data_IF_833509415766
#
_entry.id   IF_833509415766
#
_cell.length_a   1.000
_cell.length_b   1.000
_cell.length_c   1.000
_cell.angle_alpha   90.00
_cell.angle_beta   90.00
_cell.angle_gamma   90.00
#
_symmetry.space_group_name_H-M   'P 1'
#
loop_
_entity.id
_entity.type
_entity.pdbx_description
1 polymer ?
#
# COMPACT_ATOMS: atom_id res chain seq x y z
N UNK A 1 23.72 40.06 -45.90
CA UNK A 1 23.32 38.93 -46.39
C UNK A 1 22.35 38.17 -45.51
N UNK A 2 21.49 37.60 -45.88
CA UNK A 2 20.08 36.73 -45.63
C UNK A 2 20.89 35.59 -45.09
N UNK A 3 20.16 35.11 -43.90
CA UNK A 3 19.56 34.16 -44.00
C UNK A 3 18.87 34.23 -42.64
N UNK A 4 17.27 33.91 -42.66
CA UNK A 4 16.71 33.62 -41.29
C UNK A 4 16.54 31.62 -41.67
N UNK A 5 16.36 30.89 -40.80
CA UNK A 5 16.09 29.82 -40.44
C UNK A 5 15.35 29.38 -39.37
N UNK A 6 14.32 29.14 -38.97
CA UNK A 6 13.29 28.67 -37.72
C UNK A 6 13.16 26.54 -38.02
N UNK A 7 13.59 26.19 -37.51
CA UNK A 7 13.14 24.61 -37.14
C UNK A 7 13.44 24.50 -35.35
N UNK A 8 11.79 23.98 -34.91
CA UNK A 8 11.36 23.41 -35.54
C UNK A 8 10.26 22.48 -34.19
N UNK A 9 9.79 23.09 -32.97
CA UNK A 9 9.47 21.98 -31.92
C UNK A 9 8.25 20.97 -32.68
N UNK A 10 9.08 19.77 -32.46
CA UNK A 10 8.30 19.01 -32.63
C UNK A 10 7.95 18.21 -31.27
N UNK A 11 7.14 18.83 -30.97
CA UNK A 11 6.23 17.83 -29.79
C UNK A 11 5.27 16.95 -29.75
N UNK A 12 6.40 15.53 -29.39
CA UNK A 12 5.74 14.39 -28.93
C UNK A 12 4.36 14.52 -28.03
N UNK A 13 3.22 14.62 -29.03
CA UNK A 13 2.09 14.22 -28.38
C UNK A 13 1.90 12.87 -27.71
N UNK A 14 2.76 12.57 -27.21
CA UNK A 14 2.54 10.77 -26.12
C UNK A 14 0.99 10.73 -26.22
N UNK A 15 0.23 10.84 -26.90
CA UNK A 15 -1.66 10.01 -26.56
C UNK A 15 -1.57 9.43 -25.32
N UNK A 16 -1.96 10.05 -24.49
CA UNK A 16 -3.04 9.59 -22.79
C UNK A 16 -3.95 8.22 -23.95
N UNK A 17 -3.16 7.06 -23.73
CA UNK A 17 -4.11 5.86 -23.90
C UNK A 17 -4.17 5.81 -22.38
N UNK A 18 -5.30 5.61 -21.82
CA UNK A 18 -5.67 5.30 -20.86
C UNK A 18 -5.04 3.80 -20.56
N UNK A 19 -4.36 3.90 -19.38
CA UNK A 19 -3.46 2.38 -18.99
C UNK A 19 -4.37 1.00 -19.04
N UNK A 20 -4.49 0.06 -20.40
CA UNK A 20 -5.58 -0.66 -20.33
C UNK A 20 -4.95 -1.86 -19.10
N UNK A 21 -5.94 -1.90 -17.96
CA UNK A 21 -5.49 -2.37 -16.97
C UNK A 21 -5.45 -4.14 -17.02
N UNK A 22 -4.27 -4.20 -16.94
CA UNK A 22 -3.71 -5.79 -17.33
C UNK A 22 -5.11 -7.03 -16.42
N UNK A 23 -6.07 -6.76 -17.15
CA UNK A 23 -7.06 -7.78 -16.73
C UNK A 23 -6.58 -9.25 -17.00
N UNK A 24 -6.30 -9.96 -15.60
CA UNK A 24 -6.13 -11.12 -15.68
C UNK A 24 -7.07 -12.14 -16.37
N UNK A 25 -6.84 -12.78 -17.64
CA UNK A 25 -7.96 -13.22 -18.26
C UNK A 25 -9.01 -14.62 -17.94
N UNK A 26 -8.42 -15.25 -16.67
CA UNK A 26 -8.90 -15.61 -15.82
C UNK A 26 -9.68 -15.49 -14.67
N UNK A 27 -9.69 -14.13 -14.33
CA UNK A 27 -11.00 -14.48 -13.60
C UNK A 27 -11.98 -13.88 -14.20
N UNK A 28 -13.63 -14.14 -13.49
CA UNK A 28 -14.39 -13.62 -14.11
C UNK A 28 -14.95 -11.90 -13.50
N UNK A 29 -15.52 -11.40 -15.03
CA UNK A 29 -15.48 -10.01 -14.67
C UNK A 29 -17.18 -10.13 -13.39
N UNK A 30 -16.82 -9.30 -12.00
CA UNK A 30 -17.39 -8.92 -11.17
C UNK A 30 -19.05 -8.63 -11.75
N UNK A 31 -19.97 -9.01 -11.02
CA UNK A 31 -21.25 -8.68 -11.13
C UNK A 31 -22.05 -6.94 -10.95
N UNK A 32 -22.29 -6.19 -10.75
CA UNK A 32 -23.11 -4.86 -10.26
C UNK A 32 -23.04 -4.28 -8.64
N UNK A 33 -23.18 -5.74 -8.12
CA UNK A 33 -23.48 -5.62 -7.16
C UNK A 33 -22.04 -6.25 -6.27
N UNK A 34 -21.02 -7.38 -6.95
CA UNK A 34 -20.14 -7.34 -6.29
C UNK A 34 -18.94 -5.93 -6.33
N UNK A 35 -19.25 -5.81 -7.63
CA UNK A 35 -18.42 -3.91 -7.53
C UNK A 35 -18.70 -3.06 -6.85
N UNK A 36 -19.57 -3.06 -6.30
CA UNK A 36 -20.21 -2.14 -4.97
C UNK A 36 -19.41 -2.30 -3.86
N UNK A 37 -19.73 -3.39 -3.91
CA UNK A 37 -18.81 -3.67 -2.22
C UNK A 37 -17.38 -4.09 -2.29
N UNK A 38 -16.75 -4.58 -3.34
CA UNK A 38 -15.31 -4.35 -3.92
C UNK A 38 -14.84 -2.52 -3.87
N UNK A 39 -15.88 -1.36 -4.42
CA UNK A 39 -15.54 -0.25 -4.25
C UNK A 39 -15.65 0.37 -2.63
N UNK A 40 -16.91 -0.52 -1.85
CA UNK A 40 -16.90 -0.19 -0.44
C UNK A 40 -15.60 -0.21 0.32
N UNK A 41 -15.00 -1.73 -0.10
CA UNK A 41 -13.81 -2.43 0.69
C UNK A 41 -12.72 -1.56 -0.07
N UNK A 42 -12.27 -1.08 -0.87
CA UNK A 42 -11.39 0.03 -1.34
C UNK A 42 -11.30 1.32 -0.80
N UNK A 43 -12.04 1.80 -0.34
CA UNK A 43 -12.76 2.89 0.33
C UNK A 43 -12.36 2.71 1.50
N UNK A 44 -12.85 1.68 1.93
CA UNK A 44 -12.57 1.48 3.67
C UNK A 44 -11.21 1.13 3.94
N UNK A 45 -10.41 0.60 3.32
CA UNK A 45 -8.90 0.24 3.26
C UNK A 45 -8.01 1.69 3.08
N UNK A 46 -8.80 3.04 2.52
CA UNK A 46 -7.76 4.30 2.42
C UNK A 46 -7.39 4.49 3.53
N UNK A 47 -6.59 5.04 3.58
CA UNK A 47 -5.32 5.56 4.59
C UNK A 47 -4.26 4.99 5.05
N UNK A 48 -3.39 5.62 6.28
CA UNK A 48 -2.38 5.41 6.98
C UNK A 48 -3.04 4.20 8.41
N UNK A 49 -2.32 3.44 7.91
CA UNK A 49 -2.35 2.36 9.36
C UNK A 49 -0.98 1.94 9.92
N UNK A 50 -1.07 1.71 11.00
CA UNK A 50 -0.25 1.26 12.10
C UNK A 50 0.00 -0.37 12.39
N UNK A 51 0.98 -1.31 12.36
CA UNK A 51 0.67 -2.67 12.80
C UNK A 51 0.56 -2.59 14.10
N UNK A 52 -0.49 -3.24 14.75
CA UNK A 52 -0.64 -3.69 16.09
C UNK A 52 0.05 -4.63 16.47
N UNK A 53 -0.44 -5.72 15.44
CA UNK A 53 0.06 -7.18 15.91
C UNK A 53 0.56 -8.09 15.02
N UNK A 54 1.65 -8.79 14.73
CA UNK A 54 2.02 -9.43 13.89
C UNK A 54 1.89 -11.07 14.60
N UNK A 55 1.47 -12.01 13.41
CA UNK A 55 1.62 -13.58 13.99
C UNK A 55 2.46 -14.31 12.73
N UNK A 56 3.21 -14.95 12.98
CA UNK A 56 3.95 -15.85 11.71
C UNK A 56 4.32 -17.14 12.66
N UNK A 57 4.37 -18.26 11.39
CA UNK A 57 5.10 -19.44 12.53
C UNK A 57 6.63 -19.34 12.07
N UNK A 58 7.03 -18.37 10.74
CA UNK A 58 8.38 -18.38 10.51
C UNK A 58 9.57 -17.63 11.52
N UNK A 59 8.88 -16.63 12.50
CA UNK A 59 9.48 -15.96 13.46
C UNK A 59 9.30 -16.50 14.81
N UNK A 60 10.36 -16.64 15.65
CA UNK A 60 9.96 -16.78 17.14
C UNK A 60 9.62 -15.62 17.73
N UNK A 61 8.05 -15.94 18.29
CA UNK A 61 7.29 -15.12 19.46
C UNK A 61 8.08 -14.28 20.69
N UNK A 62 8.56 -15.35 21.25
CA UNK A 62 8.95 -14.56 22.52
C UNK A 62 10.43 -13.57 22.11
N UNK A 63 9.95 -12.57 22.92
CA UNK A 63 10.73 -11.41 22.92
C UNK A 63 10.96 -10.33 21.51
N UNK A 64 9.71 -10.61 20.87
CA UNK A 64 9.64 -10.02 19.51
C UNK A 64 9.11 -8.65 19.50
N UNK A 65 9.97 -7.65 19.05
CA UNK A 65 9.17 -6.54 18.66
C UNK A 65 8.92 -6.63 17.31
N UNK A 66 7.67 -5.83 16.87
CA UNK A 66 7.57 -5.51 15.60
C UNK A 66 6.96 -4.60 15.68
N UNK A 67 7.43 -3.71 14.30
CA UNK A 67 6.52 -2.01 14.42
C UNK A 67 6.53 -2.00 12.53
N UNK A 68 5.23 -1.27 12.29
CA UNK A 68 5.60 -1.15 10.68
C UNK A 68 4.23 -0.06 10.52
N UNK A 69 4.16 -0.07 9.14
CA UNK A 69 2.83 0.94 9.06
C UNK A 69 2.72 0.87 7.06
N UNK A 70 1.63 0.64 7.25
CA UNK A 70 1.02 0.60 5.85
C UNK A 70 0.31 2.17 5.14
N UNK A 71 0.62 2.08 4.17
CA UNK A 71 -0.07 3.62 3.56
C UNK A 71 -1.19 2.96 2.58
N UNK A 72 -2.41 2.91 1.97
CA UNK A 72 -2.72 2.42 0.78
C UNK A 72 -3.26 4.07 0.69
N UNK A 73 -3.08 3.81 -1.18
CA UNK A 73 -4.05 4.92 -1.87
C UNK A 73 -4.58 4.52 -3.17
N UNK A 74 -5.64 4.55 -3.42
CA UNK A 74 -6.24 4.05 -4.47
C UNK A 74 -5.97 2.61 -4.88
N UNK A 75 -5.93 2.19 -5.47
CA UNK A 75 -4.90 0.35 -5.66
C UNK A 75 -3.64 0.27 -5.25
N UNK A 76 -2.82 0.99 -4.46
CA UNK A 76 -1.61 0.73 -4.26
C UNK A 76 -1.19 0.81 -3.04
N UNK A 77 -0.20 -0.12 -2.62
CA UNK A 77 -0.42 0.46 -0.89
C UNK A 77 1.48 0.52 -0.72
N UNK A 78 1.84 1.44 0.12
CA UNK A 78 3.45 1.04 0.35
C UNK A 78 2.99 0.29 1.69
N UNK A 79 3.93 -0.37 2.31
CA UNK A 79 4.21 -0.81 3.67
C UNK A 79 6.06 -0.64 3.77
N UNK A 80 5.75 -0.72 5.13
CA UNK A 80 7.10 -0.94 6.27
C UNK A 80 6.94 -1.53 7.20
N UNK A 81 7.83 -2.86 7.33
CA UNK A 81 7.74 -3.50 8.63
C UNK A 81 9.30 -4.09 9.01
N UNK A 82 9.66 -3.27 10.19
CA UNK A 82 10.72 -3.98 11.12
C UNK A 82 10.28 -4.70 12.26
N UNK A 83 11.44 -5.61 12.50
CA UNK A 83 11.28 -6.54 13.61
C UNK A 83 12.60 -6.99 14.10
N UNK A 84 12.87 -7.03 15.26
CA UNK A 84 13.80 -7.23 16.52
C UNK A 84 13.29 -7.78 17.32
N UNK A 85 14.54 -8.23 18.43
CA UNK A 85 14.16 -9.14 19.38
C UNK A 85 14.95 -8.30 20.64
N UNK A 86 14.71 -7.96 21.67
CA UNK A 86 14.68 -7.89 23.04
C UNK A 86 15.69 -8.58 23.49
N UNK A 87 16.93 -8.04 23.92
CA UNK A 87 18.38 -9.12 24.11
C UNK A 87 17.98 -9.85 25.66
N UNK A 88 18.58 -10.38 25.75
CA UNK A 88 18.38 -11.41 27.08
C UNK A 88 18.78 -10.40 28.22
N UNK A 89 19.69 -9.59 28.24
CA UNK A 89 19.88 -8.36 29.16
C UNK A 89 18.83 -7.17 29.47
N UNK A 90 17.97 -7.34 28.91
CA UNK A 90 16.72 -6.15 28.35
C UNK A 90 17.32 -4.63 28.05
N UNK A 91 17.88 -4.88 27.42
CA UNK A 91 19.09 -3.53 27.45
C UNK A 91 18.99 -2.96 25.50
N UNK A 92 19.08 -3.86 24.63
CA UNK A 92 19.27 -3.91 23.53
C UNK A 92 18.14 -4.73 22.79
N UNK A 93 18.25 -3.74 21.19
CA UNK A 93 17.72 -4.77 20.46
C UNK A 93 18.72 -5.49 19.39
N UNK A 94 18.09 -6.24 19.12
CA UNK A 94 19.28 -7.72 18.35
C UNK A 94 18.68 -8.38 17.06
N UNK A 95 19.34 -9.08 16.17
CA UNK A 95 18.50 -9.17 14.92
C UNK A 95 17.76 -8.86 14.65
N UNK A 96 17.68 -7.60 13.80
CA UNK A 96 17.00 -6.49 13.62
C UNK A 96 16.32 -6.95 12.00
N UNK A 97 15.33 -6.98 11.53
CA UNK A 97 14.84 -7.19 10.38
C UNK A 97 14.04 -6.27 9.77
N UNK A 98 14.10 -6.47 8.63
CA UNK A 98 13.63 -5.04 7.64
C UNK A 98 12.63 -5.64 6.38
N UNK A 99 11.50 -5.28 5.91
CA UNK A 99 10.72 -5.38 4.88
C UNK A 99 10.61 -3.85 4.46
N UNK A 100 10.34 -3.33 3.47
CA UNK A 100 9.42 -2.06 2.83
C UNK A 100 9.47 -2.26 1.52
N UNK A 101 8.16 -1.96 1.02
CA UNK A 101 7.21 -2.25 -0.53
C UNK A 101 6.60 -1.54 -1.17
N UNK A 102 6.26 -1.02 -2.27
CA UNK A 102 5.26 -0.37 -3.04
C UNK A 102 4.76 -1.85 -3.49
N UNK A 103 3.09 -1.69 -3.32
CA UNK A 103 2.81 -2.87 -4.04
C UNK A 103 1.62 -2.43 -4.71
N UNK A 104 1.30 -2.93 -6.06
CA UNK A 104 -0.60 -2.70 -7.00
C UNK A 104 -1.18 -3.83 -5.76
N UNK A 105 -2.94 -3.56 -6.11
CA UNK A 105 -3.56 -4.39 -5.15
C UNK A 105 -4.70 -5.22 -6.24
N UNK A 106 -5.14 -5.96 -5.89
CA UNK A 106 -7.01 -6.15 -6.51
C UNK A 106 -7.30 -7.42 -4.90
N UNK A 107 -8.36 -6.41 -4.89
CA UNK A 107 -9.55 -7.22 -3.50
C UNK A 107 -11.02 -7.68 -4.79
N UNK A 108 -10.83 -8.71 -3.94
CA UNK A 108 -12.81 -9.57 -4.30
C UNK A 108 -13.99 -9.41 -3.85
N UNK A 109 -14.96 -9.68 -3.97
CA UNK A 109 -16.16 -10.07 -2.68
C UNK A 109 -15.63 -10.71 -1.64
N UNK A 110 -15.34 -11.68 -1.67
CA UNK A 110 -14.91 -12.29 -0.82
C UNK A 110 -13.89 -11.72 0.52
N UNK A 111 -12.90 -10.98 -0.13
CA UNK A 111 -12.32 -9.88 0.81
C UNK A 111 -10.92 -10.56 0.39
N UNK A 112 -10.73 -11.20 -0.94
CA UNK A 112 -9.13 -11.81 -1.10
C UNK A 112 -8.34 -11.02 -1.78
N UNK A 113 -7.60 -10.03 -1.03
CA UNK A 113 -6.50 -9.52 -1.68
C UNK A 113 -5.28 -10.25 -2.65
N UNK A 114 -5.75 -9.60 -3.70
CA UNK A 114 -3.94 -9.71 -4.55
C UNK A 114 -2.99 -8.96 -4.75
N UNK A 115 -1.84 -9.14 -4.72
CA UNK A 115 -0.88 -8.18 -4.52
C UNK A 115 0.45 -7.91 -5.49
N UNK A 116 0.85 -7.52 -6.17
CA UNK A 116 1.63 -7.53 -7.02
C UNK A 116 3.48 -6.32 -6.38
N UNK A 117 4.35 -6.73 -6.52
CA UNK A 117 5.03 -5.96 -5.70
C UNK A 117 5.55 -4.80 -6.89
N UNK A 118 5.90 -3.44 -6.95
CA UNK A 118 6.07 -2.46 -7.71
C UNK A 118 7.71 -2.57 -7.81
N UNK A 119 8.00 -2.16 -6.31
CA UNK A 119 9.32 -2.15 -6.05
C UNK A 119 9.33 -2.40 -4.09
N UNK A 120 10.74 -2.87 -3.91
CA UNK A 120 10.63 -3.51 -2.78
C UNK A 120 11.84 -3.55 -2.11
N UNK A 121 11.97 -3.87 -0.87
CA UNK A 121 13.59 -4.57 0.10
C UNK A 121 13.32 -5.17 0.77
N UNK A 122 14.52 -5.77 1.43
CA UNK A 122 14.28 -6.46 2.49
C UNK A 122 15.91 -6.84 2.82
N UNK A 123 16.07 -7.07 4.04
CA UNK A 123 17.32 -7.57 4.63
C UNK A 123 17.40 -8.91 4.17
N UNK A 124 18.52 -9.92 3.81
CA UNK A 124 18.26 -11.66 4.07
C UNK A 124 19.46 -11.83 5.12
N UNK A 125 18.98 -12.84 5.42
CA UNK A 125 19.96 -13.92 6.73
C UNK A 125 21.59 -13.29 7.04
N UNK A 126 22.34 -12.59 6.39
CA UNK A 126 22.86 -11.97 6.25
C UNK A 126 23.32 -10.50 6.90
N UNK A 127 21.86 -10.05 6.56
CA UNK A 127 22.00 -8.69 7.06
C UNK A 127 22.01 -7.42 5.61
N UNK A 128 22.25 -8.40 4.85
CA UNK A 128 22.37 -7.57 3.34
C UNK A 128 21.14 -7.33 2.75
N UNK A 129 21.06 -5.59 2.49
CA UNK A 129 19.81 -4.99 1.39
C UNK A 129 19.79 -5.93 -0.21
N UNK A 130 18.51 -6.54 -0.15
CA UNK A 130 18.20 -7.36 -0.84
C UNK A 130 16.88 -6.10 -1.91
N UNK A 131 16.43 -6.38 -3.02
CA UNK A 131 15.38 -5.89 -3.42
C UNK A 131 14.56 -7.03 -4.03
N UNK A 132 13.26 -7.21 -3.41
CA UNK A 132 12.35 -7.89 -3.88
C UNK A 132 12.39 -7.63 -6.00
N UNK A 133 11.90 -8.79 -6.75
CA UNK A 133 11.65 -8.88 -7.85
C UNK A 133 10.18 -8.60 -7.90
N UNK A 134 10.38 -7.56 -9.22
CA UNK A 134 9.07 -6.46 -9.35
C UNK A 134 8.12 -7.94 -9.89
N UNK A 135 6.81 -7.28 -9.83
CA UNK A 135 5.66 -8.24 -9.86
C UNK A 135 5.33 -9.74 -9.50
N UNK A 136 6.48 -9.86 -8.35
CA UNK A 136 6.51 -11.18 -7.09
C UNK A 136 4.53 -10.71 -6.32
N UNK A 137 3.98 -11.70 -6.64
CA UNK A 137 2.73 -11.68 -6.04
C UNK A 137 2.76 -12.12 -4.65
N UNK A 138 1.39 -11.69 -3.90
CA UNK A 138 1.20 -12.36 -2.77
C UNK A 138 -0.15 -12.33 -2.17
N UNK A 139 -1.24 -13.32 -1.72
CA UNK A 139 -2.41 -13.14 -1.61
C UNK A 139 -2.42 -13.19 0.42
N UNK A 140 -3.87 -12.31 0.45
CA UNK A 140 -4.18 -12.31 1.79
C UNK A 140 -5.66 -11.97 1.82
N UNK A 141 -6.29 -12.86 2.75
CA UNK A 141 -7.51 -12.68 2.93
C UNK A 141 -7.35 -11.34 4.38
N UNK A 142 -8.43 -10.36 4.01
CA UNK A 142 -8.31 -9.85 4.40
C UNK A 142 -9.83 -9.22 5.29
N UNK A 143 -9.76 -8.64 6.07
CA UNK A 143 -11.00 -8.36 7.36
C UNK A 143 -10.66 -7.01 7.33
N UNK A 144 -12.56 -5.96 7.13
CA UNK A 144 -12.28 -5.20 7.82
C UNK A 144 -12.98 -4.72 8.87
N UNK A 145 -12.58 -3.78 9.93
CA UNK A 145 -13.35 -3.39 10.54
C UNK A 145 -13.67 -1.96 10.30
N UNK A 146 -14.26 -1.01 11.51
CA UNK A 146 -14.10 0.46 11.57
C UNK A 146 -13.03 1.04 11.53
N UNK A 147 -12.20 0.47 12.48
CA UNK A 147 -10.54 1.17 12.99
C UNK A 147 -9.55 0.42 12.92
N UNK A 148 -9.87 -0.85 12.33
CA UNK A 148 -9.01 -2.08 12.30
C UNK A 148 -8.69 -2.87 10.96
N UNK A 149 -7.66 -3.21 10.26
CA UNK A 149 -8.04 -3.87 9.52
C UNK A 149 -6.68 -5.48 9.79
N UNK A 150 -7.37 -6.62 8.96
CA UNK A 150 -6.10 -7.29 9.30
C UNK A 150 -6.10 -8.39 8.25
N UNK A 151 -5.08 -8.63 7.60
CA UNK A 151 -4.39 -9.44 6.40
C UNK A 151 -3.18 -11.03 6.64
N UNK A 152 -4.28 -12.05 6.61
CA UNK A 152 -3.74 -13.52 6.82
C UNK A 152 -3.62 -13.67 5.19
N UNK A 153 -1.94 -14.60 5.35
CA UNK A 153 -1.56 -15.21 4.30
C UNK A 153 -1.56 -16.82 4.44
N UNK A 154 -1.96 -17.58 3.03
CA UNK A 154 -1.86 -19.28 3.06
C UNK A 154 -0.64 -19.53 4.23
N UNK A 155 0.04 -19.10 4.80
CA UNK A 155 1.13 -19.57 5.65
C UNK A 155 0.86 -18.93 6.75
N UNK A 156 -0.26 -18.70 7.45
CA UNK A 156 -0.58 -18.28 8.37
C UNK A 156 -0.23 -16.86 9.69
N UNK A 157 1.00 -16.62 8.41
CA UNK A 157 1.58 -15.04 9.03
C UNK A 157 0.04 -13.98 9.02
N UNK A 158 -0.14 -13.34 10.01
CA UNK A 158 -1.27 -12.35 10.02
C UNK A 158 -0.84 -11.23 10.69
N UNK A 159 -1.32 -10.28 9.83
CA UNK A 159 -1.11 -8.90 10.65
C UNK A 159 -2.35 -8.18 10.95
N UNK A 160 -2.34 -7.43 12.07
CA UNK A 160 -3.25 -6.53 12.73
C UNK A 160 -2.90 -5.46 12.63
N UNK A 161 -3.92 -4.33 12.05
CA UNK A 161 -3.78 -2.70 11.69
C UNK A 161 -4.65 -2.46 12.64
N UNK A 162 -4.08 -0.99 12.96
CA UNK A 162 -5.05 0.45 13.24
C UNK A 162 -4.84 1.09 12.67
N UNK A 163 -6.44 2.26 12.20
CA UNK A 163 -5.96 3.34 11.78
C UNK A 163 -5.55 4.12 12.60
N UNK A 164 -4.67 5.03 11.67
CA UNK A 164 -3.91 6.40 12.13
C UNK A 164 -4.72 7.22 11.50
N UNK A 165 -5.56 8.25 12.55
CA UNK A 165 -6.63 9.22 11.86
C UNK A 165 -5.33 10.12 11.88
N UNK A 166 -5.53 10.75 10.09
CA UNK A 166 -4.96 12.08 10.37
C UNK A 166 -5.42 13.01 11.00
N UNK A 167 -4.51 13.83 11.70
CA UNK A 167 -4.52 14.95 12.59
C UNK A 167 -5.10 16.09 12.06
N UNK A 168 -5.87 16.83 12.50
CA UNK A 168 -6.89 17.79 11.88
C UNK A 168 -6.23 19.33 11.49
N UNK A 169 -5.19 19.23 11.92
CA UNK A 169 -4.29 19.95 11.45
C UNK A 169 -3.33 20.20 9.97
N UNK A 170 -4.05 20.84 8.61
CA UNK A 170 -3.38 20.99 7.42
C UNK A 170 -3.16 19.24 6.74
N UNK A 171 -3.85 18.97 5.90
CA UNK A 171 -3.87 18.09 5.12
C UNK A 171 -3.03 18.51 3.85
N UNK A 172 -1.76 17.60 4.02
CA UNK A 172 -0.86 17.72 3.20
C UNK A 172 -1.02 16.26 2.01
N UNK A 173 -0.19 16.76 0.88
CA UNK A 173 -0.01 15.39 0.21
C UNK A 173 1.02 14.75 0.45
N UNK A 174 1.30 13.76 -0.42
CA UNK A 174 3.02 12.95 -0.17
C UNK A 174 4.09 13.79 -0.63
N UNK A 175 4.10 14.43 -1.40
CA UNK A 175 5.21 15.52 -1.07
C UNK A 175 4.90 16.67 -0.10
N UNK A 176 4.43 17.07 1.12
CA UNK A 176 4.30 17.63 1.81
C UNK A 176 3.44 19.06 1.56
N UNK A 177 2.99 19.19 -0.02
CA UNK A 177 1.96 20.21 -0.16
C UNK A 177 0.42 20.67 0.51
N UNK A 178 0.25 21.83 0.76
CA UNK A 178 -1.07 21.73 1.27
C UNK A 178 -2.05 21.32 0.28
N UNK A 179 -3.10 20.16 0.68
CA UNK A 179 -3.91 20.16 0.06
C UNK A 179 -5.27 20.90 0.15
N UNK A 180 -5.83 21.74 -0.92
CA UNK A 180 -6.79 22.40 -1.04
C UNK A 180 -8.38 21.73 0.01
N UNK A 181 -8.76 22.50 0.66
CA UNK A 181 -10.11 22.01 1.33
C UNK A 181 -11.14 22.36 -0.01
N UNK A 182 -11.69 21.98 -0.57
CA UNK A 182 -13.08 21.74 -1.21
C UNK A 182 -13.90 22.87 -0.57
N UNK A 183 -13.84 23.96 -0.86
CA UNK A 183 -14.71 25.13 -0.55
C UNK A 183 -16.28 24.04 -0.72
N UNK A 184 -16.94 24.14 0.11
CA UNK A 184 -18.95 23.56 0.27
C UNK A 184 -19.18 24.50 -1.08
N UNK A 185 -19.43 23.79 -1.97
CA UNK A 185 -20.33 24.75 -3.01
C UNK A 185 -21.33 25.56 -2.31
N UNK A 186 -21.47 26.46 -2.37
CA UNK A 186 -22.68 27.55 -1.72
C UNK A 186 -24.08 27.11 -2.35
N UNK A 187 -24.81 26.73 -1.37
CA UNK A 187 -27.07 25.96 -2.06
C UNK A 187 -26.77 27.90 -2.75
N UNK A 188 -27.03 27.76 -4.51
CA UNK A 188 -27.78 28.93 -4.56
C UNK A 188 -28.99 28.70 -3.65
N UNK A 189 -29.54 29.95 -3.23
CA UNK A 189 -30.83 30.00 -3.13
C UNK A 189 -31.29 30.37 -3.62
N UNK A 190 -32.75 30.13 -3.63
CA UNK A 190 -34.18 29.81 -5.01
C UNK A 190 -34.79 31.34 -4.97
#
# INVERSE_FOLDING_TARGET
MRTTAVSGLAVLALAFLPAAQDRDPGKPTPTATEKKTIEAKVAAMQGLWRVREMKTPRLEAARRLDAGFVLVSGLTFSIELHTGYVAPDGKNVINKDFQSGMHRFEIDDSGFMETKTVIGSFYNELGLLQFEQPNKERRYEVKLGAEDMSWTNADGTSFLFEKLNEPKAVRRDVFGRPIPEKKKDAKEPK
#
